data_IF_908334467844
#
_entry.id   IF_908334467844
#
_cell.length_a   1.000
_cell.length_b   1.000
_cell.length_c   1.000
_cell.angle_alpha   90.00
_cell.angle_beta   90.00
_cell.angle_gamma   90.00
#
_symmetry.space_group_name_H-M   'P 1'
#
loop_
_entity.id
_entity.type
_entity.pdbx_description
1 polymer ?
#
# COMPACT_ATOMS: atom_id res chain seq x y z
N UNK A 1 30.02 -18.67 -19.31
CA UNK A 1 29.93 -17.19 -18.36
C UNK A 1 28.59 -17.42 -17.80
N UNK A 2 28.27 -17.36 -16.78
CA UNK A 2 27.32 -18.17 -16.22
C UNK A 2 26.21 -16.89 -15.62
N UNK A 3 25.08 -16.76 -15.99
CA UNK A 3 23.79 -15.82 -15.99
C UNK A 3 23.41 -15.93 -14.03
N UNK A 4 23.79 -16.17 -13.27
CA UNK A 4 23.74 -16.41 -11.92
C UNK A 4 24.21 -15.45 -11.00
N UNK A 5 24.80 -14.33 -10.88
CA UNK A 5 25.18 -13.48 -9.73
C UNK A 5 24.33 -12.16 -9.65
N UNK A 6 22.79 -12.34 -10.18
CA UNK A 6 22.39 -11.14 -9.72
C UNK A 6 21.54 -11.01 -8.28
N UNK A 7 22.70 -11.37 -7.35
CA UNK A 7 22.36 -10.68 -5.96
C UNK A 7 20.92 -10.16 -5.48
N UNK A 8 20.29 -11.35 -5.84
CA UNK A 8 19.13 -11.17 -4.72
C UNK A 8 19.15 -11.48 -3.25
N UNK A 9 20.40 -11.62 -2.55
CA UNK A 9 20.91 -11.22 -1.24
C UNK A 9 20.55 -10.35 -0.70
N UNK A 10 20.77 -8.97 -1.33
CA UNK A 10 19.99 -7.32 -1.30
C UNK A 10 19.00 -7.43 -1.05
N UNK A 11 17.77 -7.87 -1.49
CA UNK A 11 16.61 -7.39 -1.33
C UNK A 11 16.08 -7.72 0.08
N UNK A 12 15.91 -6.48 0.77
CA UNK A 12 15.59 -6.22 2.31
C UNK A 12 14.76 -6.96 2.33
N UNK A 13 14.45 -8.34 2.96
CA UNK A 13 13.76 -9.31 3.72
C UNK A 13 12.76 -8.38 4.43
N UNK A 14 13.45 -7.09 5.28
CA UNK A 14 12.67 -6.14 5.81
C UNK A 14 11.64 -5.70 5.25
N UNK A 15 11.97 -4.51 3.97
CA UNK A 15 10.38 -4.16 3.58
C UNK A 15 9.51 -5.71 2.83
N UNK A 16 9.99 -6.64 2.73
CA UNK A 16 8.99 -7.66 2.50
C UNK A 16 7.97 -7.94 3.47
N UNK A 17 8.63 -8.12 4.84
CA UNK A 17 8.04 -8.52 5.83
C UNK A 17 7.88 -6.90 6.35
N UNK A 18 7.71 -5.29 5.99
CA UNK A 18 6.82 -4.32 6.37
C UNK A 18 5.70 -4.48 5.54
N UNK A 19 5.64 -4.90 3.98
CA UNK A 19 4.83 -4.57 3.46
C UNK A 19 3.48 -5.84 3.85
N UNK A 20 3.84 -6.70 4.25
CA UNK A 20 3.37 -8.00 5.12
C UNK A 20 2.40 -7.68 6.19
N UNK A 21 3.44 -6.90 7.28
CA UNK A 21 2.86 -6.22 8.14
C UNK A 21 2.01 -5.52 8.40
N UNK A 22 1.71 -4.33 7.25
CA UNK A 22 1.06 -2.90 6.51
C UNK A 22 -0.21 -4.00 6.13
N UNK A 23 -0.29 -5.02 5.23
CA UNK A 23 -1.27 -5.64 4.79
C UNK A 23 -2.15 -6.30 6.25
N UNK A 24 -1.50 -7.28 7.24
CA UNK A 24 -2.19 -7.44 8.09
C UNK A 24 -2.75 -6.29 9.13
N UNK A 25 -1.97 -5.66 9.66
CA UNK A 25 -2.48 -4.35 10.43
C UNK A 25 -4.06 -3.93 9.40
N UNK A 26 -4.11 -3.87 8.20
CA UNK A 26 -4.93 -3.05 7.08
C UNK A 26 -6.02 -3.88 7.54
N UNK A 27 -6.03 -5.05 7.27
CA UNK A 27 -7.25 -6.20 7.58
C UNK A 27 -7.79 -6.13 8.82
N UNK A 28 -6.83 -6.04 9.86
CA UNK A 28 -7.33 -6.38 10.81
C UNK A 28 -7.84 -4.71 11.78
N UNK A 29 -7.31 -4.08 11.00
CA UNK A 29 -7.94 -2.32 11.42
C UNK A 29 -9.52 -1.89 10.72
N UNK A 30 -10.25 -1.81 11.81
CA UNK A 30 -11.56 -1.23 11.52
C UNK A 30 -12.17 -0.05 11.67
N UNK A 31 -11.02 1.37 11.99
CA UNK A 31 -10.96 2.48 11.80
C UNK A 31 -10.69 2.87 10.20
N UNK A 32 -11.67 3.28 9.68
CA UNK A 32 -11.29 4.39 8.21
C UNK A 32 -10.16 4.86 8.15
N UNK A 33 -9.95 6.25 8.89
CA UNK A 33 -8.66 6.78 8.47
C UNK A 33 -7.43 6.24 8.90
N UNK A 34 -7.41 5.35 9.73
CA UNK A 34 -6.33 4.63 10.18
C UNK A 34 -5.84 3.48 8.77
N UNK A 35 -6.78 3.13 8.40
CA UNK A 35 -6.68 1.75 6.62
C UNK A 35 -6.34 2.97 6.04
N UNK A 36 -6.62 4.25 5.77
CA UNK A 36 -5.72 5.27 4.77
C UNK A 36 -4.92 5.12 4.78
N UNK A 37 -4.25 5.59 6.26
CA UNK A 37 -2.82 5.82 6.32
C UNK A 37 -2.21 4.23 6.43
N UNK A 38 -2.87 3.24 6.62
CA UNK A 38 -1.95 1.69 6.49
C UNK A 38 -1.87 1.68 4.93
N UNK A 39 -3.05 1.81 3.60
CA UNK A 39 -2.68 1.68 2.39
C UNK A 39 -1.31 2.90 1.94
N UNK A 40 -1.54 4.05 2.47
CA UNK A 40 -0.32 4.75 1.64
C UNK A 40 0.90 4.26 2.38
N UNK A 41 1.12 4.15 3.08
CA UNK A 41 2.53 3.36 3.87
C UNK A 41 2.95 2.60 3.02
N UNK A 42 2.00 1.42 2.59
CA UNK A 42 2.46 0.35 2.02
C UNK A 42 2.31 0.60 0.24
N UNK A 43 2.07 1.51 -0.16
CA UNK A 43 2.19 1.77 -1.31
C UNK A 43 3.61 2.98 -1.38
N UNK A 44 4.05 3.43 -0.39
CA UNK A 44 5.42 4.22 -0.45
C UNK A 44 6.59 3.06 0.35
N UNK A 45 6.24 2.02 0.98
CA UNK A 45 7.51 1.02 0.84
C UNK A 45 7.23 0.00 -0.35
N UNK A 46 5.92 0.04 -1.59
CA UNK A 46 6.28 -0.67 -2.46
C UNK A 46 6.80 -0.16 -3.76
N UNK A 47 6.73 1.48 -3.43
CA UNK A 47 7.64 2.43 -4.42
C UNK A 47 9.16 2.30 -4.20
N UNK A 48 9.43 2.41 -2.88
CA UNK A 48 10.92 2.23 -2.08
C UNK A 48 11.51 0.86 -2.71
N UNK A 49 10.94 -0.47 -2.49
CA UNK A 49 10.78 -1.27 -3.07
C UNK A 49 11.06 -1.51 -4.87
N UNK A 50 10.65 -1.00 -5.32
CA UNK A 50 10.83 -0.68 -6.81
C UNK A 50 12.26 -0.38 -7.12
N UNK A 51 12.68 0.75 -6.34
CA UNK A 51 13.65 1.42 -6.65
C UNK A 51 15.04 -0.01 -7.17
N UNK A 52 15.08 -1.06 -6.49
CA UNK A 52 16.57 -1.74 -6.06
C UNK A 52 16.05 -2.69 -7.12
N UNK A 53 15.81 -3.27 -7.93
CA UNK A 53 14.90 -4.15 -8.92
C UNK A 53 14.79 -4.20 -9.62
N UNK A 54 14.99 -5.67 -10.84
CA UNK A 54 14.36 -5.22 -12.38
C UNK A 54 12.77 -4.56 -12.71
N UNK A 55 13.41 -3.68 -13.93
CA UNK A 55 12.23 -2.68 -14.12
C UNK A 55 10.91 -3.88 -14.69
N UNK A 56 10.99 -5.00 -14.84
CA UNK A 56 9.57 -5.44 -14.91
C UNK A 56 8.99 -6.38 -13.59
N UNK A 57 10.20 -6.00 -12.51
CA UNK A 57 9.79 -6.76 -10.81
C UNK A 57 9.22 -5.19 -11.00
N UNK A 58 9.50 -3.70 -10.98
CA UNK A 58 9.65 -3.17 -10.31
C UNK A 58 7.86 -1.88 -11.06
N UNK A 59 7.98 -2.70 -12.23
CA UNK A 59 6.36 -2.51 -12.75
C UNK A 59 5.37 -2.93 -11.81
N UNK A 60 5.32 -4.36 -11.72
CA UNK A 60 4.89 -5.16 -11.00
C UNK A 60 4.36 -4.60 -9.43
N UNK A 61 5.42 -3.98 -8.52
CA UNK A 61 5.26 -3.14 -7.33
C UNK A 61 4.67 -2.01 -7.80
N UNK A 62 5.37 -1.24 -8.39
CA UNK A 62 4.28 0.01 -8.44
C UNK A 62 3.14 -0.12 -9.09
N UNK A 63 2.38 -1.11 -9.63
CA UNK A 63 1.57 -1.22 -10.14
C UNK A 63 0.58 -1.12 -9.03
N UNK A 64 1.00 -2.39 -7.90
CA UNK A 64 0.44 -2.42 -6.74
C UNK A 64 0.09 -1.33 -5.76
N UNK A 65 1.60 -0.48 -5.96
CA UNK A 65 1.25 0.92 -4.92
C UNK A 65 0.46 1.54 -5.33
N UNK A 66 0.01 1.99 -6.71
CA UNK A 66 -1.01 2.76 -7.11
C UNK A 66 -2.12 1.77 -6.95
N UNK A 67 -2.55 0.28 -6.62
CA UNK A 67 -3.44 0.64 -6.40
C UNK A 67 -4.33 0.20 -5.02
N UNK A 68 -3.32 0.07 -3.94
CA UNK A 68 -3.27 0.70 -2.74
C UNK A 68 -3.51 1.92 -2.52
N UNK A 69 -2.68 3.10 -3.06
CA UNK A 69 -3.30 4.70 -3.20
C UNK A 69 -4.83 4.74 -3.94
N UNK A 70 -5.55 3.63 -4.75
CA UNK A 70 -6.54 4.35 -5.07
C UNK A 70 -7.66 3.61 -3.41
N UNK A 71 -7.42 2.59 -3.21
CA UNK A 71 -8.28 2.08 -2.31
C UNK A 71 -8.21 3.08 -0.91
N UNK A 72 -7.17 3.66 -0.60
CA UNK A 72 -6.84 4.47 0.29
C UNK A 72 -8.14 5.75 0.07
N UNK A 73 -7.63 6.26 -1.42
CA UNK A 73 -9.13 7.16 -2.26
C UNK A 73 -10.44 6.95 -2.09
N UNK A 74 -10.54 5.64 -2.08
CA UNK A 74 -12.52 5.17 -1.95
C UNK A 74 -12.41 5.15 -0.62
N UNK A 75 -11.51 5.00 -0.01
CA UNK A 75 -12.00 5.23 1.69
C UNK A 75 -11.87 6.20 2.20
N UNK A 76 -11.39 7.73 1.60
CA UNK A 76 -11.77 8.94 2.01
C UNK A 76 -12.74 9.37 1.55
N UNK A 77 -13.22 9.26 0.46
CA UNK A 77 -14.53 9.44 -0.51
C UNK A 77 -15.77 8.78 0.25
N UNK A 78 -15.22 7.36 0.56
CA UNK A 78 -16.61 6.79 1.37
C UNK A 78 -16.98 7.73 3.04
N UNK A 79 -15.65 7.74 3.72
CA UNK A 79 -15.84 8.46 4.81
C UNK A 79 -16.44 10.41 4.73
N UNK A 80 -16.38 10.82 3.63
CA UNK A 80 -16.48 11.97 3.30
C UNK A 80 -18.17 12.01 3.17
N UNK A 81 -18.42 11.17 2.21
CA UNK A 81 -19.88 11.01 1.98
C UNK A 81 -21.09 10.61 2.90
N UNK A 82 -20.15 9.74 3.89
CA UNK A 82 -21.10 9.37 4.94
C UNK A 82 -21.26 10.74 6.56
N UNK A 83 -20.27 11.83 6.72
CA UNK A 83 -19.99 12.83 7.16
C UNK A 83 -20.47 13.83 6.99
N UNK A 84 -21.16 13.87 5.29
CA UNK A 84 -21.86 15.24 4.51
C UNK A 84 -23.44 14.13 4.86
N UNK A 85 -23.73 12.90 4.23
CA UNK A 85 -25.05 12.64 4.67
C UNK A 85 -25.58 12.35 5.89
N UNK A 86 -25.11 12.40 6.74
CA UNK A 86 -24.95 12.49 8.43
C UNK A 86 -25.16 13.78 9.09
N UNK A 87 -25.52 14.77 8.09
CA UNK A 87 -25.78 16.24 8.73
C UNK A 87 -27.10 16.76 7.74
N UNK A 88 -27.75 15.66 6.64
CA UNK A 88 -28.73 15.97 6.38
C UNK A 88 -30.22 15.31 7.41
N UNK A 89 -29.75 14.85 8.55
CA UNK A 89 -30.77 14.27 8.80
C UNK A 89 -30.73 14.77 11.20
N UNK A 90 -31.00 15.95 10.94
CA UNK A 90 -31.53 16.55 11.98
C UNK A 90 -33.28 17.32 11.65
N UNK A 91 -34.01 17.50 12.69
CA UNK A 91 -35.31 17.58 12.45
C UNK A 91 -35.00 18.65 12.51
#
# INVERSE_FOLDING_TARGET
MGVADMSFERYPESRVLRVRDLMRRCSATHHPAERVALLERMADELERAAQNVPPEVARVLRGQADMARFFAEVQRRDRARRATGNGARQP
#
